data_IF_915256445519
#
_entry.id   IF_915256445519
#
_cell.length_a   1.000
_cell.length_b   1.000
_cell.length_c   1.000
_cell.angle_alpha   90.00
_cell.angle_beta   90.00
_cell.angle_gamma   90.00
#
_symmetry.space_group_name_H-M   'P 1'
#
loop_
_entity.id
_entity.type
_entity.pdbx_description
1 polymer ?
#
# COMPACT_ATOMS: atom_id res chain seq x y z
N UNK A 1 -4.87 -6.31 8.69
CA UNK A 1 -6.05 -5.61 7.88
C UNK A 1 -7.20 -6.07 8.36
N UNK A 2 -8.07 -7.01 8.23
CA UNK A 2 -9.37 -7.53 9.01
C UNK A 2 -9.51 -7.10 9.88
N UNK A 3 -9.18 -6.90 10.90
CA UNK A 3 -9.19 -6.80 12.60
C UNK A 3 -9.29 -4.70 12.69
N UNK A 4 -8.53 -4.10 11.26
CA UNK A 4 -8.78 -2.75 11.30
C UNK A 4 -9.84 -2.71 10.83
N UNK A 5 -10.23 -3.35 9.53
CA UNK A 5 -11.89 -3.24 9.36
C UNK A 5 -12.68 -3.68 10.20
N UNK A 6 -12.63 -4.50 11.26
CA UNK A 6 -13.87 -5.23 11.97
C UNK A 6 -14.41 -6.45 11.21
N UNK A 7 -14.02 -7.22 10.32
CA UNK A 7 -14.18 -8.17 9.68
C UNK A 7 -14.05 -9.74 10.59
N UNK A 8 -12.49 -9.37 11.02
CA UNK A 8 -12.39 -10.05 12.28
C UNK A 8 -12.09 -9.61 13.37
N UNK A 9 -12.30 -10.10 14.68
CA UNK A 9 -11.57 -10.13 16.27
C UNK A 9 -13.11 -9.92 16.80
N UNK A 10 -13.15 -9.25 17.86
CA UNK A 10 -14.13 -8.36 18.80
C UNK A 10 -14.58 -7.39 18.60
N UNK A 11 -16.18 -7.51 18.78
CA UNK A 11 -16.83 -6.09 18.54
C UNK A 11 -15.88 -5.04 19.69
N UNK A 12 -16.39 -3.94 19.08
CA UNK A 12 -15.81 -2.58 20.07
C UNK A 12 -14.31 -2.73 20.53
N UNK A 13 -13.55 -2.48 19.22
CA UNK A 13 -11.72 -2.75 19.28
C UNK A 13 -11.56 -1.37 18.79
N UNK A 14 -12.52 -0.53 17.91
CA UNK A 14 -12.16 0.93 17.57
C UNK A 14 -11.86 0.87 16.11
N UNK A 15 -12.05 -0.45 15.75
CA UNK A 15 -12.19 -0.76 14.36
C UNK A 15 -13.19 -0.15 13.34
N UNK A 16 -13.07 0.19 12.09
CA UNK A 16 -13.15 0.83 11.11
C UNK A 16 -15.16 0.96 11.15
N UNK A 17 -15.64 -0.80 10.91
CA UNK A 17 -16.76 -0.59 11.81
C UNK A 17 -17.33 -0.07 12.74
N UNK A 18 -16.75 -0.61 13.97
CA UNK A 18 -17.35 0.57 15.21
C UNK A 18 -17.91 1.84 14.85
N UNK A 19 -16.96 2.83 13.96
CA UNK A 19 -17.34 3.83 13.37
C UNK A 19 -18.17 4.45 12.15
N UNK A 20 -18.97 3.06 12.26
CA UNK A 20 -19.98 3.18 10.84
C UNK A 20 -19.87 3.28 9.94
N UNK A 21 -18.27 2.81 9.50
CA UNK A 21 -17.30 2.59 7.96
C UNK A 21 -18.58 1.32 7.61
N UNK A 22 -18.61 1.13 6.44
CA UNK A 22 -19.06 0.02 6.10
C UNK A 22 -18.07 -0.63 4.66
N UNK A 23 -17.95 -1.99 4.65
CA UNK A 23 -16.61 -2.45 4.05
C UNK A 23 -17.53 -3.63 2.41
N UNK A 24 -16.84 -3.62 1.93
CA UNK A 24 -17.15 -4.45 0.42
C UNK A 24 -15.77 -4.87 -0.18
N UNK A 25 -15.53 -6.03 -0.84
CA UNK A 25 -14.79 -6.29 -1.49
C UNK A 25 -14.71 -7.01 -2.83
N UNK A 26 -14.47 -6.46 -3.92
CA UNK A 26 -14.82 -7.47 -5.55
C UNK A 26 -13.57 -8.85 -5.00
N UNK A 27 -14.01 -9.75 -5.52
CA UNK A 27 -13.01 -10.82 -5.21
C UNK A 27 -12.16 -10.93 -6.66
N UNK A 28 -11.21 -11.61 -6.53
CA UNK A 28 -9.81 -11.50 -7.59
C UNK A 28 -11.03 -12.66 -8.34
N UNK A 29 -10.37 -12.82 -9.90
CA UNK A 29 -10.25 -13.90 -10.81
C UNK A 29 -10.12 -15.40 -10.40
N UNK A 30 -10.29 -16.13 -10.77
CA UNK A 30 -9.71 -17.55 -10.62
C UNK A 30 -8.01 -17.63 -10.73
N UNK A 31 -7.20 -16.74 -11.45
CA UNK A 31 -5.61 -16.89 -11.75
C UNK A 31 -5.38 -16.21 -10.22
N UNK A 32 -6.29 -15.32 -9.72
CA UNK A 32 -5.84 -14.56 -8.47
C UNK A 32 -5.56 -12.82 -9.05
N UNK A 33 -5.38 -12.38 -10.55
CA UNK A 33 -5.70 -11.35 -11.15
C UNK A 33 -6.94 -10.30 -10.62
N UNK A 34 -7.15 -9.35 -11.03
CA UNK A 34 -7.94 -8.77 -10.79
C UNK A 34 -9.38 -8.77 -11.70
N UNK A 35 -10.73 -8.98 -11.24
CA UNK A 35 -11.48 -8.99 -12.08
C UNK A 35 -12.06 -7.45 -12.57
N UNK A 36 -11.89 -7.67 -13.52
CA UNK A 36 -11.42 -6.04 -14.32
C UNK A 36 -12.98 -5.72 -14.99
N UNK A 37 -14.26 -6.73 -14.98
CA UNK A 37 -15.65 -6.77 -15.02
C UNK A 37 -16.26 -6.13 -14.13
N UNK A 38 -16.21 -7.19 -12.64
CA UNK A 38 -16.95 -6.55 -11.46
C UNK A 38 -16.30 -5.15 -10.90
N UNK A 39 -14.54 -4.97 -11.46
CA UNK A 39 -14.34 -3.67 -11.11
C UNK A 39 -15.38 -2.34 -11.51
N UNK A 40 -15.15 -2.43 -12.80
CA UNK A 40 -15.88 -1.63 -13.44
C UNK A 40 -16.97 -1.10 -13.18
N UNK A 41 -17.84 -2.19 -12.63
CA UNK A 41 -19.24 -1.79 -12.09
C UNK A 41 -19.26 -2.09 -10.16
N UNK A 42 -18.08 -2.35 -9.94
CA UNK A 42 -18.47 -1.65 -8.31
C UNK A 42 -18.91 -0.97 -7.78
N UNK A 43 -18.14 0.43 -7.85
CA UNK A 43 -18.25 1.65 -7.84
C UNK A 43 -19.81 1.85 -6.78
N UNK A 44 -20.46 1.92 -5.93
CA UNK A 44 -21.64 2.57 -5.36
C UNK A 44 -21.45 4.23 -5.60
N UNK A 45 -22.31 5.26 -5.20
CA UNK A 45 -22.55 6.57 -4.65
C UNK A 45 -21.99 6.73 -3.39
N UNK A 46 -21.91 5.78 -2.55
CA UNK A 46 -21.72 5.88 -0.86
C UNK A 46 -20.03 5.73 -0.57
N UNK A 47 -19.79 4.82 -1.73
CA UNK A 47 -18.37 3.91 -2.24
C UNK A 47 -16.97 5.37 -1.58
N UNK A 48 -16.39 5.95 -0.29
CA UNK A 48 -16.05 7.34 -0.31
C UNK A 48 -14.58 6.72 -0.50
N UNK A 49 -14.05 5.61 -0.54
CA UNK A 49 -12.78 4.71 -0.62
C UNK A 49 -12.62 3.94 -1.31
N UNK A 50 -11.72 3.75 -2.12
CA UNK A 50 -11.17 2.32 -3.14
C UNK A 50 -9.38 2.03 -2.47
N UNK A 51 -9.80 0.98 -1.73
CA UNK A 51 -8.11 0.33 -1.54
C UNK A 51 -7.76 -0.55 -2.26
N UNK A 52 -6.42 -0.54 -2.54
CA UNK A 52 -5.93 -1.58 -3.30
C UNK A 52 -4.58 -2.07 -2.85
N UNK A 53 -4.30 -3.22 -2.64
CA UNK A 53 -3.07 -3.58 -2.24
C UNK A 53 -2.19 -4.37 -3.00
N UNK A 54 -0.93 -3.94 -3.36
CA UNK A 54 -0.23 -3.83 -4.41
C UNK A 54 0.60 -5.24 -4.34
N UNK A 55 0.87 -5.52 -3.58
CA UNK A 55 1.68 -7.07 -2.89
C UNK A 55 0.51 -8.34 -3.04
N UNK A 56 0.97 -9.28 -3.59
CA UNK A 56 0.26 -10.46 -3.10
C UNK A 56 -0.08 -10.54 -1.60
N UNK A 57 0.76 -10.39 -0.75
CA UNK A 57 0.88 -10.91 0.48
C UNK A 57 1.06 -12.44 0.41
N UNK A 58 0.71 -13.20 1.07
CA UNK A 58 0.32 -15.00 1.16
C UNK A 58 -0.21 -15.09 0.22
N UNK A 59 -0.92 -14.15 -0.55
CA UNK A 59 -2.18 -15.09 -1.64
C UNK A 59 -1.54 -15.49 -2.45
N UNK A 60 -2.11 -16.71 -3.71
CA UNK A 60 -1.29 -17.09 -4.96
C UNK A 60 -1.72 -16.64 -5.70
N UNK A 61 -0.97 -15.26 -6.00
CA UNK A 61 -1.48 -14.09 -7.09
C UNK A 61 -0.06 -13.74 -7.52
N UNK A 62 -0.24 -13.28 -8.53
CA UNK A 62 1.08 -12.24 -8.93
C UNK A 62 0.60 -10.39 -7.95
N UNK A 63 1.21 -10.47 -7.68
CA UNK A 63 1.34 -8.67 -7.23
C UNK A 63 1.09 -7.49 -8.30
N UNK A 64 0.47 -6.49 -8.15
CA UNK A 64 0.06 -5.88 -9.39
C UNK A 64 1.14 -4.97 -9.32
N UNK A 65 1.21 -4.86 -11.17
CA UNK A 65 2.36 -3.53 -12.03
C UNK A 65 1.67 -2.45 -11.30
N UNK A 66 2.46 -1.45 -11.49
CA UNK A 66 1.72 0.16 -11.60
C UNK A 66 0.96 0.61 -12.34
N UNK A 67 1.38 -0.39 -13.72
CA UNK A 67 0.87 -0.24 -15.16
C UNK A 67 -0.70 -1.03 -14.79
N UNK A 68 -1.28 -2.14 -14.01
CA UNK A 68 -2.42 -2.61 -13.22
C UNK A 68 -3.14 -1.69 -12.31
N UNK A 69 -2.60 -1.03 -11.38
CA UNK A 69 -3.00 -0.01 -10.50
C UNK A 69 -3.02 1.31 -11.33
N UNK A 70 -2.72 1.59 -12.16
CA UNK A 70 -3.14 2.84 -13.02
C UNK A 70 -4.65 2.61 -13.87
N UNK A 71 -4.46 1.42 -14.25
CA UNK A 71 -5.84 0.99 -15.16
C UNK A 71 -6.79 0.52 -14.40
N UNK A 72 -6.36 0.04 -12.66
CA UNK A 72 -8.11 0.05 -11.67
C UNK A 72 -8.01 1.29 -11.45
N UNK A 73 -6.99 2.39 -10.75
CA UNK A 73 -7.60 3.49 -10.89
C UNK A 73 -8.46 4.10 -11.80
N UNK A 74 -8.14 4.04 -13.48
CA UNK A 74 -8.92 4.26 -14.12
C UNK A 74 -10.34 4.06 -14.03
N UNK A 75 -10.39 2.92 -14.20
CA UNK A 75 -11.96 2.00 -13.72
C UNK A 75 -12.97 3.00 -12.49
N UNK A 76 -12.03 3.05 -11.73
CA UNK A 76 -12.72 3.67 -10.49
C UNK A 76 -13.13 5.01 -10.75
N UNK A 77 -12.26 6.03 -11.20
CA UNK A 77 -12.65 7.44 -11.48
C UNK A 77 -13.39 7.21 -12.45
N UNK A 78 -14.18 6.88 -13.24
CA UNK A 78 -14.90 6.74 -14.37
C UNK A 78 -16.18 6.39 -13.48
N UNK A 79 -16.25 5.55 -12.70
CA UNK A 79 -17.65 5.64 -12.24
C UNK A 79 -17.84 6.37 -11.16
N UNK A 80 -16.79 6.65 -10.39
CA UNK A 80 -16.31 7.90 -9.45
C UNK A 80 -15.55 8.91 -9.18
N UNK A 81 -15.84 9.94 -9.99
CA UNK A 81 -14.33 10.89 -9.71
C UNK A 81 -13.73 11.38 -8.25
N UNK A 82 -14.95 11.25 -7.16
CA UNK A 82 -14.35 11.61 -6.21
C UNK A 82 -14.58 10.46 -5.11
N UNK A 83 -14.32 9.44 -5.64
CA UNK A 83 -14.16 8.38 -4.28
C UNK A 83 -12.37 7.93 -4.43
N UNK A 84 -12.39 8.41 -3.42
CA UNK A 84 -11.04 8.18 -3.22
C UNK A 84 -10.13 6.99 -3.11
N UNK A 85 -8.73 6.81 -4.17
CA UNK A 85 -8.16 5.59 -4.27
C UNK A 85 -6.82 5.58 -3.24
N UNK A 86 -6.53 4.73 -2.07
CA UNK A 86 -5.25 4.42 -1.19
C UNK A 86 -4.99 2.63 -1.70
N UNK A 87 -3.25 3.04 -1.39
CA UNK A 87 -2.96 1.86 -2.43
C UNK A 87 -1.51 1.72 -1.02
N UNK A 88 -2.07 0.00 -0.68
CA UNK A 88 -0.62 -0.34 0.57
C UNK A 88 0.62 -0.86 -0.28
N UNK A 89 1.11 0.24 -0.43
CA UNK A 89 2.54 -0.01 -1.32
C UNK A 89 3.51 -0.58 -0.68
N UNK A 90 3.54 -1.41 0.64
CA UNK A 90 4.46 -2.26 1.13
C UNK A 90 4.92 -3.07 0.10
N UNK A 91 6.74 -3.24 0.14
CA UNK A 91 7.06 -4.22 -0.70
C UNK A 91 7.05 -3.66 -2.33
N UNK A 92 6.31 -2.66 -2.59
CA UNK A 92 6.32 -2.46 -4.17
C UNK A 92 7.39 -1.10 -4.29
N UNK A 93 7.79 -0.23 -3.23
CA UNK A 93 9.15 0.61 -3.12
C UNK A 93 9.84 0.28 -4.05
N UNK A 94 10.33 1.35 -4.85
CA UNK A 94 11.29 1.12 -6.08
C UNK A 94 11.21 -0.37 -6.54
N UNK A 95 10.59 -0.63 -6.76
CA UNK A 95 10.67 -2.20 -7.63
C UNK A 95 10.69 -1.73 -9.14
N UNK A 96 9.47 -0.51 -9.64
CA UNK A 96 9.19 0.27 -10.76
C UNK A 96 9.65 1.08 -10.30
N UNK A 97 9.94 2.07 -11.93
CA UNK A 97 10.63 3.14 -11.80
C UNK A 97 9.49 4.31 -11.54
N UNK A 98 8.02 3.56 -11.38
CA UNK A 98 7.07 4.76 -10.91
C UNK A 98 6.48 4.21 -9.90
N UNK A 99 5.49 4.85 -9.01
CA UNK A 99 4.96 4.65 -7.66
C UNK A 99 3.76 4.79 -7.81
N UNK A 100 2.68 4.30 -7.38
CA UNK A 100 1.41 4.60 -7.45
C UNK A 100 0.83 5.82 -7.27
N UNK A 101 1.41 7.06 -6.68
CA UNK A 101 0.69 7.82 -6.52
C UNK A 101 1.24 9.19 -7.84
N UNK A 102 2.39 8.20 -8.60
CA UNK A 102 2.17 8.87 -10.10
C UNK A 102 1.58 8.65 -11.21
N UNK A 103 0.40 7.35 -10.57
CA UNK A 103 -0.25 7.15 -11.57
C UNK A 103 -1.81 7.60 -11.40
N UNK A 104 -2.14 8.00 -10.58
CA UNK A 104 -3.40 8.68 -10.01
C UNK A 104 -3.97 7.90 -8.38
N UNK A 105 -3.10 7.22 -7.95
CA UNK A 105 -3.67 6.78 -6.43
C UNK A 105 -3.48 7.93 -5.58
N UNK A 106 -4.68 7.97 -4.68
CA UNK A 106 -4.49 9.66 -3.76
C UNK A 106 -3.86 9.70 -2.58
N UNK A 107 -4.06 8.70 -2.07
CA UNK A 107 -2.76 8.12 -1.19
C UNK A 107 -2.16 6.54 -1.00
N UNK A 108 -1.06 6.63 -0.80
CA UNK A 108 -0.03 5.70 -0.93
C UNK A 108 0.56 5.62 0.84
N UNK A 109 0.64 4.08 1.32
CA UNK A 109 1.04 3.88 2.71
C UNK A 109 1.65 2.98 2.67
N UNK A 110 3.35 3.06 3.66
CA UNK A 110 4.05 1.75 3.87
C UNK A 110 4.79 2.02 4.96
N UNK A 111 6.16 0.67 5.20
CA UNK A 111 6.91 0.87 6.25
C UNK A 111 8.03 1.05 5.71
N UNK A 112 8.90 1.58 6.84
CA UNK A 112 9.91 1.87 6.51
C UNK A 112 11.27 1.21 7.27
N UNK A 113 10.72 -0.04 7.75
CA UNK A 113 11.32 -1.45 8.06
C UNK A 113 11.16 -1.96 7.07
N UNK A 114 10.99 -1.86 5.65
CA UNK A 114 10.91 -2.52 4.44
C UNK A 114 11.39 -2.03 3.23
N UNK A 115 11.21 -1.68 2.27
CA UNK A 115 12.00 -1.42 1.05
C UNK A 115 12.74 0.32 1.09
N UNK A 116 11.96 1.04 1.56
CA UNK A 116 12.30 2.54 1.75
C UNK A 116 12.84 2.77 2.99
N UNK A 117 13.07 1.66 3.99
CA UNK A 117 14.37 1.53 5.03
C UNK A 117 15.61 1.52 4.42
N UNK A 118 15.86 0.67 3.32
CA UNK A 118 17.18 0.49 2.68
C UNK A 118 18.08 -0.41 3.72
N UNK A 119 17.53 -1.19 4.67
CA UNK A 119 17.95 -2.12 5.76
C UNK A 119 18.78 -0.98 7.00
N UNK A 120 18.44 0.03 6.97
CA UNK A 120 19.31 1.00 8.11
C UNK A 120 17.98 1.55 8.92
N UNK A 121 16.70 1.96 8.55
CA UNK A 121 15.81 2.79 9.49
C UNK A 121 15.48 1.51 10.24
N UNK A 122 15.39 1.99 11.44
CA UNK A 122 15.02 1.10 13.11
C UNK A 122 13.41 1.12 12.79
N UNK A 123 12.75 1.56 12.77
CA UNK A 123 11.01 1.38 12.87
C UNK A 123 10.37 2.55 11.73
N UNK A 124 8.82 2.46 11.91
CA UNK A 124 8.68 3.38 11.20
C UNK A 124 7.63 2.86 10.47
N UNK A 125 6.95 4.10 9.68
CA UNK A 125 5.97 3.65 8.71
C UNK A 125 5.83 5.27 7.31
N UNK A 126 5.52 5.14 6.30
CA UNK A 126 4.78 6.59 5.59
C UNK A 126 3.77 6.67 5.00
N UNK A 127 2.92 7.52 4.67
CA UNK A 127 2.09 8.37 4.16
C UNK A 127 2.44 9.38 3.45
N UNK A 128 2.52 8.97 2.05
CA UNK A 128 2.36 9.78 1.22
C UNK A 128 1.46 10.10 -0.03
N UNK A 129 0.77 11.32 -0.60
CA UNK A 129 -0.28 11.58 -1.05
C UNK A 129 -0.56 13.15 -1.29
N UNK A 130 -2.02 13.25 -2.11
CA UNK A 130 -2.42 14.51 -1.90
C UNK A 130 -2.36 15.43 -0.21
N UNK A 131 -2.01 16.69 0.10
CA UNK A 131 -1.91 17.36 1.09
C UNK A 131 -2.96 16.66 2.33
N UNK A 132 -4.15 17.15 2.05
CA UNK A 132 -5.26 17.64 2.58
C UNK A 132 -5.52 15.81 2.87
N UNK A 133 -5.66 14.79 2.18
CA UNK A 133 -5.33 13.23 2.45
C UNK A 133 -4.09 13.15 3.88
N UNK A 134 -3.15 13.37 3.60
CA UNK A 134 -1.58 13.02 4.09
C UNK A 134 -1.86 14.25 5.89
N UNK A 135 -2.28 15.11 5.68
CA UNK A 135 -2.99 16.39 6.86
C UNK A 135 -4.03 14.86 8.12
N UNK A 136 -4.95 14.60 6.99
CA UNK A 136 -5.94 13.97 7.90
C UNK A 136 -5.36 12.44 8.48
N UNK A 137 -4.32 12.16 7.81
CA UNK A 137 -3.83 10.60 8.71
C UNK A 137 -2.81 11.08 9.88
N UNK A 138 -1.89 12.24 9.75
CA UNK A 138 -1.64 12.76 10.47
C UNK A 138 -2.35 12.94 11.76
N UNK A 139 -3.68 13.95 11.65
CA UNK A 139 -4.59 14.09 12.29
C UNK A 139 -4.60 12.72 13.54
N UNK A 140 -5.21 11.98 12.42
CA UNK A 140 -5.86 10.40 13.41
C UNK A 140 -4.48 9.62 13.99
N UNK A 141 -3.11 10.15 13.29
CA UNK A 141 -1.66 9.57 14.25
C UNK A 141 -1.55 10.18 15.30
N UNK A 142 -1.88 11.98 15.13
CA UNK A 142 -1.41 12.31 16.94
C UNK A 142 -3.04 12.52 17.35
N UNK A 143 -3.57 13.86 16.93
CA UNK A 143 -4.67 14.12 16.89
C UNK A 143 -5.74 15.27 16.25
N UNK A 144 -6.53 16.12 16.29
CA UNK A 144 -7.00 16.83 15.46
C UNK A 144 -6.63 18.46 16.06
N UNK A 145 -6.20 18.59 15.18
CA UNK A 145 -5.27 20.09 15.63
C UNK A 145 -4.03 20.73 15.88
N UNK A 146 -3.18 19.37 16.32
CA UNK A 146 -1.90 19.49 16.13
C UNK A 146 -1.14 18.79 15.00
N UNK A 147 -2.00 18.08 13.96
CA UNK A 147 -1.44 17.43 12.12
C UNK A 147 0.15 17.04 12.45
N UNK A 148 1.14 17.90 11.90
CA UNK A 148 2.28 17.09 11.86
C UNK A 148 3.25 17.74 12.51
N UNK A 149 3.15 19.20 13.11
CA UNK A 149 3.63 20.13 13.47
C UNK A 149 4.30 19.73 14.67
N UNK A 150 3.48 18.70 15.38
CA UNK A 150 4.53 17.92 16.96
C UNK A 150 4.95 16.34 17.00
N UNK A 151 5.75 16.32 17.37
CA UNK A 151 6.54 14.88 17.09
C UNK A 151 8.06 14.77 17.15
N UNK A 152 8.60 15.04 18.82
CA UNK A 152 10.15 14.77 18.63
C UNK A 152 10.89 13.51 17.61
N UNK A 153 11.65 13.60 16.74
CA UNK A 153 12.32 12.26 16.42
C UNK A 153 14.11 12.47 17.02
N UNK A 154 14.16 11.63 17.53
CA UNK A 154 15.75 11.71 17.77
C UNK A 154 17.00 11.63 16.70
N UNK A 155 17.74 12.61 16.99
CA UNK A 155 18.73 12.74 15.64
C UNK A 155 19.07 11.65 15.25
N UNK A 156 19.38 10.48 16.07
CA UNK A 156 20.41 9.22 15.24
C UNK A 156 19.45 8.66 14.58
N UNK A 157 17.62 8.45 15.04
CA UNK A 157 17.31 8.27 14.31
C UNK A 157 16.82 8.83 12.73
N UNK A 158 16.97 10.02 12.40
CA UNK A 158 16.73 11.03 11.45
C UNK A 158 17.95 10.55 10.55
N UNK A 159 18.84 10.77 10.69
CA UNK A 159 20.14 10.29 10.13
C UNK A 159 20.07 8.73 9.49
N UNK A 160 19.51 7.91 10.23
CA UNK A 160 19.14 6.12 9.80
C UNK A 160 17.84 6.42 8.68
N UNK A 161 17.10 7.10 8.64
CA UNK A 161 15.75 7.31 7.77
C UNK A 161 16.77 7.65 6.46
N UNK A 162 16.77 9.06 6.69
CA UNK A 162 17.39 9.50 5.52
C UNK A 162 18.41 8.93 4.86
N UNK A 163 19.78 7.72 5.41
CA UNK A 163 20.70 7.25 4.59
C UNK A 163 19.55 5.93 4.36
N UNK A 164 18.82 5.33 5.04
CA UNK A 164 18.19 4.36 4.55
C UNK A 164 16.85 4.68 3.77
N UNK A 165 16.37 5.50 3.20
CA UNK A 165 16.28 6.35 1.84
C UNK A 165 16.54 5.87 0.99
N UNK A 166 18.35 6.95 1.04
CA UNK A 166 19.07 6.99 -0.04
C UNK A 166 19.65 5.74 -0.52
N UNK A 167 19.38 4.89 0.24
CA UNK A 167 20.36 3.29 -0.43
C UNK A 167 18.94 2.74 -0.51
N UNK A 168 17.70 2.99 -0.23
CA UNK A 168 16.30 2.03 -0.38
C UNK A 168 16.33 1.21 -2.01
N UNK A 169 16.77 2.25 -3.00
CA UNK A 169 16.88 1.77 -4.26
C UNK A 169 17.92 0.50 -4.64
N UNK A 170 19.22 1.00 -4.01
CA UNK A 170 20.36 -0.19 -4.15
C UNK A 170 19.46 -1.89 -3.60
N UNK A 171 19.40 -1.17 -2.44
CA UNK A 171 18.95 -2.49 -1.61
C UNK A 171 17.62 -3.75 -2.17
N UNK A 172 16.79 -2.63 -2.88
CA UNK A 172 15.47 -3.08 -2.97
C UNK A 172 16.30 -3.84 -4.62
N UNK A 173 16.80 -3.80 -5.47
CA UNK A 173 17.93 -4.12 -6.34
C UNK A 173 17.95 -4.95 -6.19
N UNK A 174 18.99 -5.38 -5.28
CA UNK A 174 19.53 -6.68 -4.58
C UNK A 174 18.78 -7.52 -4.37
N UNK A 175 18.01 -7.12 -3.70
CA UNK A 175 16.42 -8.20 -3.03
C UNK A 175 16.11 -8.74 -4.44
N UNK A 176 15.21 -7.87 -5.73
CA UNK A 176 15.26 -8.60 -6.62
C UNK A 176 15.96 -9.18 -7.50
N UNK A 177 16.96 -9.52 -7.64
CA UNK A 177 17.99 -10.12 -8.49
C UNK A 177 18.10 -11.84 -7.13
N UNK A 178 18.46 -11.36 -5.98
CA UNK A 178 18.04 -12.72 -5.71
C UNK A 178 16.95 -13.13 -5.66
N UNK A 179 15.66 -12.70 -5.77
CA UNK A 179 14.35 -13.57 -6.04
C UNK A 179 14.25 -13.88 -7.11
N UNK A 180 14.88 -13.38 -8.02
CA UNK A 180 15.11 -13.79 -9.77
C UNK A 180 15.72 -15.25 -9.13
N UNK A 181 16.52 -15.18 -8.64
CA UNK A 181 17.87 -16.42 -8.47
C UNK A 181 17.38 -17.48 -8.15
N UNK A 182 16.63 -17.16 -6.85
CA UNK A 182 15.81 -18.50 -6.60
C UNK A 182 14.71 -18.73 -7.39
N UNK A 183 13.82 -18.13 -8.10
CA UNK A 183 12.62 -18.53 -8.83
C UNK A 183 13.70 -19.55 -9.88
N UNK A 184 14.48 -18.89 -10.29
CA UNK A 184 14.71 -19.79 -11.24
C UNK A 184 15.97 -21.06 -11.37
N UNK A 185 16.64 -21.15 -10.09
CA UNK A 185 17.18 -22.21 -8.96
C UNK A 185 16.44 -23.56 -8.79
N UNK A 186 14.92 -22.93 -8.56
CA UNK A 186 14.15 -24.04 -7.89
C UNK A 186 13.56 -24.35 -9.50
N UNK A 187 13.15 -23.74 -10.72
CA UNK A 187 12.43 -24.08 -11.72
C UNK A 187 13.71 -25.33 -12.28
N UNK A 188 14.80 -25.53 -12.09
CA UNK A 188 16.18 -25.92 -12.71
C UNK A 188 16.52 -27.38 -11.96
N UNK A 189 15.93 -27.35 -10.52
CA UNK A 189 15.73 -28.51 -9.61
C UNK A 189 14.29 -29.69 -9.82
N UNK A 190 13.70 -28.90 -10.54
CA UNK A 190 11.99 -28.99 -10.33
C UNK A 190 12.03 -29.84 -12.06
N UNK A 191 13.01 -29.91 -12.55
CA UNK A 191 12.78 -30.36 -14.03
C UNK A 191 14.01 -31.63 -14.23
N UNK A 192 14.55 -32.05 -13.32
CA UNK A 192 15.33 -33.13 -12.88
C UNK A 192 15.16 -34.10 -11.99
#
# INVERSE_FOLDING_TARGET
>A
LEEVIGIRGSANVGSLKDFGVTYREVPLVADGGLDWDALACSIRPETGCAFIQRSCGYSWRKSLSVADIHKAIGLIKMQNPNCMVMVDNCYGEFVEISEPAMVGADLIAGSLIKNPGGTIAPCGGYVAGKEHLVEAAAARLSAPGLGVEFGSTPGHVMRALFQGLFLGPQMVGEAVKVGLLTANGWRYNACT
#
